data_IF_557969705636
#
_entry.id   IF_557969705636
#
_cell.length_a   1.000
_cell.length_b   1.000
_cell.length_c   1.000
_cell.angle_alpha   90.00
_cell.angle_beta   90.00
_cell.angle_gamma   90.00
#
_symmetry.space_group_name_H-M   'P 1'
#
loop_
_entity.id
_entity.type
_entity.pdbx_description
1 polymer ?
#
# COMPACT_ATOMS: atom_id res chain seq x y z
N UNK A 1 -4.80 -15.10 2.88
CA UNK A 1 -5.14 -15.49 1.74
C UNK A 1 -4.09 -15.18 1.24
N UNK A 2 -3.45 -15.97 0.37
CA UNK A 2 -2.93 -15.08 -1.48
C UNK A 2 -4.00 -14.92 -1.99
N UNK A 3 -3.68 -14.01 -2.65
CA UNK A 3 -4.85 -13.09 -3.67
C UNK A 3 -3.89 -12.28 -4.34
N UNK A 4 -4.11 -11.88 -5.75
CA UNK A 4 -3.47 -10.74 -6.49
C UNK A 4 -4.28 -9.72 -6.12
N UNK A 5 -3.85 -8.35 -6.27
CA UNK A 5 -4.53 -6.88 -6.60
C UNK A 5 -5.62 -7.35 -7.44
N UNK A 6 -7.36 -7.15 -7.07
CA UNK A 6 -8.06 -7.10 -7.68
C UNK A 6 -8.03 -5.87 -8.73
N UNK A 7 -8.24 -6.34 -9.93
CA UNK A 7 -8.34 -5.27 -10.76
C UNK A 7 -9.46 -4.13 -10.97
N UNK A 8 -10.47 -4.61 -10.27
CA UNK A 8 -11.66 -3.72 -10.64
C UNK A 8 -11.30 -2.21 -9.14
N UNK A 9 -10.31 -2.88 -8.01
CA UNK A 9 -10.00 -1.95 -6.91
C UNK A 9 -9.18 -0.77 -7.57
N UNK A 10 -7.59 -1.61 -8.05
CA UNK A 10 -7.39 -0.79 -8.78
C UNK A 10 -7.61 0.36 -10.36
N UNK A 11 -8.73 -0.03 -10.85
CA UNK A 11 -9.06 0.68 -12.53
C UNK A 11 -10.24 1.46 -10.94
N UNK A 12 -11.20 1.43 -9.96
CA UNK A 12 -11.44 2.39 -9.19
C UNK A 12 -10.83 3.45 -9.17
N UNK A 13 -9.50 3.24 -8.16
CA UNK A 13 -8.84 4.47 -7.67
C UNK A 13 -8.11 4.96 -8.98
N UNK A 14 -7.58 4.56 -9.86
CA UNK A 14 -7.06 4.95 -11.34
C UNK A 14 -8.24 5.58 -12.23
N UNK A 15 -9.95 5.43 -11.93
CA UNK A 15 -10.40 6.23 -12.63
C UNK A 15 -10.41 7.61 -11.66
N UNK A 16 -10.11 7.80 -10.54
CA UNK A 16 -9.89 9.61 -9.96
C UNK A 16 -8.50 10.05 -10.23
N UNK A 17 -7.89 9.48 -11.44
CA UNK A 17 -6.41 10.30 -11.97
C UNK A 17 -5.28 10.03 -11.22
N UNK A 18 -5.46 8.68 -10.35
CA UNK A 18 -4.56 8.09 -9.69
C UNK A 18 -3.28 7.45 -10.47
N UNK A 19 -2.22 7.48 -10.68
CA UNK A 19 -1.26 6.57 -11.67
C UNK A 19 -1.40 5.25 -10.86
N UNK A 20 -0.95 4.37 -11.81
CA UNK A 20 -0.99 2.85 -11.68
C UNK A 20 -0.08 2.71 -10.54
N UNK A 21 0.96 2.82 -10.61
CA UNK A 21 1.64 2.52 -9.54
C UNK A 21 1.56 3.11 -8.46
N UNK A 22 1.06 4.54 -8.55
CA UNK A 22 0.70 5.17 -7.15
C UNK A 22 -0.55 4.17 -6.27
N UNK A 23 -1.56 3.71 -7.45
CA UNK A 23 -2.51 2.94 -7.00
C UNK A 23 -2.26 1.59 -6.37
N UNK A 24 -1.68 1.37 -6.52
CA UNK A 24 -1.18 -0.53 -6.53
C UNK A 24 -0.14 0.02 -5.64
N UNK A 25 0.28 1.21 -4.64
CA UNK A 25 1.31 1.23 -3.39
C UNK A 25 0.31 1.76 -2.68
N UNK A 26 -1.02 2.60 -2.83
CA UNK A 26 -2.39 2.72 -1.91
C UNK A 26 -3.10 1.29 -1.90
N UNK A 27 -3.26 0.79 -2.34
CA UNK A 27 -3.61 -0.87 -1.77
C UNK A 27 -2.90 -1.53 -0.87
N UNK A 28 -1.81 -1.68 -1.91
CA UNK A 28 -0.61 -2.37 -0.68
C UNK A 28 -0.45 -1.62 1.24
N UNK A 29 -0.48 -0.83 0.67
CA UNK A 29 -0.38 0.42 2.02
C UNK A 29 -1.37 0.09 2.84
N UNK A 30 -2.82 0.44 2.44
CA UNK A 30 -3.92 0.09 3.16
C UNK A 30 -4.13 -1.49 3.52
N UNK A 31 -3.52 -2.44 2.82
CA UNK A 31 -3.66 -3.61 3.16
C UNK A 31 -2.82 -4.34 3.99
N UNK A 32 -1.79 -3.14 4.27
CA UNK A 32 -0.30 -3.67 5.52
C UNK A 32 -0.96 -2.75 6.54
N UNK A 33 -1.98 -2.27 6.73
CA UNK A 33 -2.41 -1.33 7.70
C UNK A 33 -2.82 -1.91 8.81
N UNK A 34 -2.45 -3.02 9.16
CA UNK A 34 -2.90 -3.63 10.85
C UNK A 34 -2.02 -2.89 11.93
N UNK A 35 -2.16 -1.43 11.92
CA UNK A 35 -1.52 -0.92 12.72
C UNK A 35 -1.97 -0.25 13.83
N UNK A 36 -3.37 -0.39 13.94
CA UNK A 36 -4.06 0.11 14.90
C UNK A 36 -3.34 -0.43 16.22
N UNK A 37 -3.27 0.75 16.99
CA UNK A 37 -2.52 0.45 18.73
C UNK A 37 -1.09 0.20 18.44
N UNK A 38 -0.18 0.57 17.27
CA UNK A 38 0.80 0.80 17.47
C UNK A 38 1.37 2.19 17.81
N UNK A 39 2.26 2.27 18.65
CA UNK A 39 3.16 3.82 19.22
C UNK A 39 3.70 4.32 18.06
N UNK A 40 3.33 5.44 17.75
CA UNK A 40 3.96 6.33 16.56
C UNK A 40 5.45 6.27 15.90
N UNK A 41 6.21 6.00 17.03
CA UNK A 41 7.69 5.68 16.15
C UNK A 41 7.54 4.66 15.53
N UNK A 42 7.28 3.30 15.76
CA UNK A 42 7.02 1.80 15.52
C UNK A 42 6.21 1.71 14.47
N UNK A 43 4.97 2.80 13.93
CA UNK A 43 3.97 3.13 13.32
C UNK A 43 5.12 3.98 12.00
N UNK A 44 5.61 4.64 12.28
CA UNK A 44 6.72 5.50 11.55
C UNK A 44 7.72 4.52 11.02
N UNK A 45 8.41 3.53 11.59
CA UNK A 45 9.51 2.49 10.80
C UNK A 45 9.03 2.17 10.23
N UNK A 46 7.84 1.53 10.22
CA UNK A 46 7.06 0.29 9.87
C UNK A 46 7.21 0.82 8.56
N UNK A 47 5.97 1.87 8.57
CA UNK A 47 5.99 2.40 7.02
C UNK A 47 7.28 3.05 5.95
N UNK A 48 7.93 3.75 7.16
CA UNK A 48 9.16 3.45 6.40
C UNK A 48 9.58 2.33 5.44
N UNK A 49 9.57 1.14 5.96
CA UNK A 49 10.10 -0.33 5.49
C UNK A 49 9.36 -0.27 4.65
N UNK A 50 8.35 -0.78 4.34
CA UNK A 50 7.35 -0.80 3.52
C UNK A 50 7.38 0.09 2.60
N UNK A 51 7.88 1.26 2.93
CA UNK A 51 8.30 1.94 1.91
C UNK A 51 9.34 1.44 0.53
N UNK A 52 10.18 1.34 1.34
CA UNK A 52 11.62 0.91 1.11
C UNK A 52 11.41 -0.31 0.04
N UNK A 53 11.13 -1.69 0.63
CA UNK A 53 11.28 -2.88 0.17
C UNK A 53 9.85 -2.74 -1.14
N UNK A 54 8.50 -1.68 -1.31
CA UNK A 54 8.14 -1.60 -2.37
C UNK A 54 8.72 -1.02 -3.49
N UNK A 55 9.81 -0.42 -3.40
CA UNK A 55 10.30 0.50 -4.41
C UNK A 55 11.64 -0.35 -5.03
N UNK A 56 11.94 -0.94 -4.13
CA UNK A 56 12.73 -2.46 -4.67
C UNK A 56 12.05 -3.17 -5.67
N UNK A 57 11.36 -3.84 -5.38
CA UNK A 57 10.50 -4.68 -6.15
C UNK A 57 9.72 -4.52 -7.35
N UNK A 58 9.87 -2.97 -7.77
CA UNK A 58 8.78 -2.11 -8.50
C UNK A 58 10.18 -1.95 -9.61
#
# INVERSE_FOLDING_TARGET
AVGRIEEEHLNYIMSRGIPRDQATSLIISGFLDVARGLPEPILAWMKGLISRTARELM
#
